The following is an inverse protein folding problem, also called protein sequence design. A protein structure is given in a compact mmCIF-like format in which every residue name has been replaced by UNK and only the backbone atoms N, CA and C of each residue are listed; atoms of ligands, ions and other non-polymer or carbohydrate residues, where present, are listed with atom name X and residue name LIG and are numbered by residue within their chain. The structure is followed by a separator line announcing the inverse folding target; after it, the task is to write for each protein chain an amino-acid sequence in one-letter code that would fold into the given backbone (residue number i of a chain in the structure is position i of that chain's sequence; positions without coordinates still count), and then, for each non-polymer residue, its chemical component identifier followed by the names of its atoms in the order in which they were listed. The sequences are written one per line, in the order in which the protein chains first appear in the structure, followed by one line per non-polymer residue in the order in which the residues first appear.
data_IF_661930094536
#
_entry.id   IF_661930094536
#
_cell.length_a   1.000
_cell.length_b   1.000
_cell.length_c   1.000
_cell.angle_alpha   90.00
_cell.angle_beta   90.00
_cell.angle_gamma   90.00
#
_symmetry.space_group_name_H-M   'P 1'
#
loop_
_entity.id
_entity.type
_entity.pdbx_description
1 polymer ?
#
# COMPACT_ATOMS: atom_id res chain seq x y z
N UNK A 1 -24.43 -5.15 6.78
CA UNK A 1 -22.79 -4.82 6.70
C UNK A 1 -22.03 -4.68 7.56
N UNK A 2 -20.92 -5.01 7.68
CA UNK A 2 -20.00 -4.51 8.46
C UNK A 2 -18.43 -4.01 7.52
N UNK A 3 -17.67 -2.97 8.18
CA UNK A 3 -16.27 -2.35 7.72
C UNK A 3 -15.27 -2.13 8.85
N UNK A 4 -14.51 -2.16 8.47
CA UNK A 4 -13.26 -2.50 9.23
C UNK A 4 -12.06 -1.65 8.75
N UNK A 5 -11.85 0.00 9.46
CA UNK A 5 -11.27 0.74 8.80
C UNK A 5 -10.06 0.88 9.92
N UNK A 6 -9.34 2.00 9.52
CA UNK A 6 -8.45 2.42 10.27
C UNK A 6 -8.69 3.58 11.66
N UNK A 7 -8.47 4.03 12.73
CA UNK A 7 -8.97 4.76 13.58
C UNK A 7 -8.89 6.15 12.88
N UNK A 8 -9.83 6.83 12.90
CA UNK A 8 -10.12 7.97 12.45
C UNK A 8 -10.74 8.03 11.26
N UNK A 9 -11.00 7.19 10.58
CA UNK A 9 -11.25 6.75 9.06
C UNK A 9 -12.72 6.56 9.04
N UNK A 10 -13.98 6.56 10.25
CA UNK A 10 -14.74 6.69 9.93
C UNK A 10 -15.57 7.54 9.47
N UNK A 11 -16.52 7.74 8.60
CA UNK A 11 -16.96 8.90 7.85
C UNK A 11 -17.81 9.36 8.42
N UNK A 12 -17.92 9.95 9.71
CA UNK A 12 -18.84 11.13 10.83
C UNK A 12 -20.21 11.46 9.63
N UNK A 13 -20.82 10.73 8.83
CA UNK A 13 -22.22 11.26 8.49
C UNK A 13 -23.70 10.54 9.43
N UNK A 14 -24.09 10.90 10.15
CA UNK A 14 -25.51 10.26 10.59
C UNK A 14 -26.16 10.12 9.74
N UNK A 15 -26.31 8.77 9.17
CA UNK A 15 -27.14 8.27 8.15
C UNK A 15 -28.15 7.67 9.14
N UNK A 16 -29.39 8.18 9.64
CA UNK A 16 -30.17 7.62 9.81
C UNK A 16 -30.73 6.11 10.15
N UNK A 17 -30.55 5.41 8.85
CA UNK A 17 -30.62 3.99 9.00
C UNK A 17 -29.39 3.15 8.64
N UNK A 18 -28.51 2.99 9.92
CA UNK A 18 -27.18 2.53 9.37
C UNK A 18 -27.29 1.20 9.42
N UNK A 19 -27.75 0.38 8.32
CA UNK A 19 -27.35 -1.06 7.96
C UNK A 19 -26.06 -1.43 8.13
N UNK A 20 -25.15 -0.80 7.69
CA UNK A 20 -23.58 -1.06 8.08
C UNK A 20 -22.96 -0.74 9.24
N UNK A 21 -22.65 -1.21 10.02
CA UNK A 21 -21.64 -1.56 11.43
C UNK A 21 -20.09 -0.90 10.57
N UNK A 22 -19.43 0.10 10.87
CA UNK A 22 -18.10 1.12 11.20
C UNK A 22 -17.26 0.95 12.09
N UNK A 23 -16.44 -0.30 12.30
CA UNK A 23 -15.51 -0.58 12.93
C UNK A 23 -14.04 -0.14 12.89
N UNK A 24 -13.34 0.54 13.46
CA UNK A 24 -12.27 0.99 13.67
C UNK A 24 -11.08 0.20 14.56
N UNK A 25 -9.99 0.41 13.70
CA UNK A 25 -8.79 -0.38 14.37
C UNK A 25 -7.51 -0.06 13.99
N UNK A 26 -6.11 -0.80 14.90
CA UNK A 26 -4.94 -0.07 14.63
C UNK A 26 -4.26 -0.91 13.05
N UNK A 27 -3.37 0.14 12.45
CA UNK A 27 -2.50 -0.61 11.57
C UNK A 27 -1.02 0.59 11.77
N UNK A 28 -0.05 -0.23 10.82
CA UNK A 28 0.36 -1.37 10.63
C UNK A 28 -0.44 -2.97 11.81
N UNK A 29 0.07 -2.44 12.64
CA UNK A 29 0.33 -3.70 13.80
C UNK A 29 -1.16 -4.01 14.37
N UNK A 30 -1.95 -5.44 14.07
CA UNK A 30 -3.01 -5.59 14.67
C UNK A 30 -3.34 -5.12 15.85
N UNK A 31 -4.94 -5.24 16.44
CA UNK A 31 -5.16 -5.16 18.03
C UNK A 31 -6.79 -5.43 18.22
N UNK A 32 -6.59 -5.57 19.67
CA UNK A 32 -8.18 -6.27 19.85
C UNK A 32 -9.30 -5.63 19.40
N UNK A 33 -9.48 -4.28 18.98
CA UNK A 33 -10.59 -3.64 18.13
C UNK A 33 -10.82 -4.70 16.83
N UNK A 34 -9.59 -4.12 15.95
CA UNK A 34 -9.56 -5.63 14.92
C UNK A 34 -9.89 -6.50 15.21
N UNK A 35 -9.33 -7.38 16.05
CA UNK A 35 -10.00 -8.98 16.05
C UNK A 35 -11.46 -8.84 16.78
N UNK A 36 -11.96 -8.13 17.34
CA UNK A 36 -13.01 -8.04 17.70
C UNK A 36 -14.45 -7.75 16.45
N UNK A 37 -14.01 -7.03 15.58
CA UNK A 37 -14.55 -6.22 14.25
C UNK A 37 -14.45 -7.45 13.43
N UNK A 38 -13.34 -8.56 13.22
CA UNK A 38 -13.38 -9.35 12.64
C UNK A 38 -14.11 -10.86 13.10
N UNK A 39 -14.43 -11.12 14.39
CA UNK A 39 -15.02 -12.11 15.38
C UNK A 39 -16.98 -11.24 14.74
N UNK A 40 -17.29 -10.17 15.05
CA UNK A 40 -18.47 -10.18 14.22
C UNK A 40 -18.42 -10.24 12.96
N UNK A 41 -17.78 -10.18 11.75
CA UNK A 41 -17.72 -10.08 10.51
C UNK A 41 -17.85 -11.66 10.99
N UNK A 42 -17.46 -12.54 11.10
CA UNK A 42 -16.82 -13.99 10.56
C UNK A 42 -18.72 -14.16 11.49
N UNK A 43 -19.57 -14.18 12.17
CA UNK A 43 -20.35 -14.01 12.71
C UNK A 43 -21.77 -14.13 11.54
N UNK A 44 -21.36 -12.86 11.02
CA UNK A 44 -22.69 -12.23 9.92
C UNK A 44 -22.06 -13.70 8.36
N UNK A 45 -20.93 -14.07 8.11
CA UNK A 45 -20.48 -14.93 7.39
C UNK A 45 -20.85 -16.21 7.73
N UNK A 46 -20.95 -16.65 8.92
CA UNK A 46 -21.61 -17.97 9.30
C UNK A 46 -23.11 -18.10 9.25
N UNK A 47 -23.80 -17.03 9.91
CA UNK A 47 -25.26 -16.94 9.60
C UNK A 47 -25.53 -16.63 8.07
N UNK A 48 -24.87 -16.64 6.86
CA UNK A 48 -25.46 -17.13 5.38
C UNK A 48 -26.07 -17.86 4.90
N UNK A 49 -27.24 -17.84 4.23
CA UNK A 49 -27.75 -18.91 3.69
C UNK A 49 -27.51 -19.37 2.34
N UNK A 50 -27.88 -20.67 2.16
CA UNK A 50 -28.00 -20.89 0.34
C UNK A 50 -28.90 -19.52 -0.08
N UNK A 51 -28.15 -19.48 -1.85
CA UNK A 51 -28.48 -18.23 -2.41
C UNK A 51 -28.32 -17.58 -1.73
N UNK A 52 -27.55 -16.74 -0.67
CA UNK A 52 -26.91 -15.55 -0.12
C UNK A 52 -25.83 -14.87 -1.06
N UNK A 53 -25.86 -13.70 -1.52
CA UNK A 53 -24.69 -12.96 -1.77
C UNK A 53 -23.54 -13.01 -0.91
N UNK A 54 -22.30 -12.60 -0.55
CA UNK A 54 -21.47 -12.18 0.01
C UNK A 54 -20.84 -11.19 -0.76
N UNK A 55 -20.86 -9.64 -0.85
CA UNK A 55 -20.15 -8.89 -1.51
C UNK A 55 -18.75 -8.46 -0.80
N UNK A 56 -17.81 -8.63 -1.22
CA UNK A 56 -16.69 -8.11 0.03
C UNK A 56 -15.69 -6.82 -1.28
N UNK A 57 -15.63 -5.97 0.44
CA UNK A 57 -15.19 -4.71 -0.67
C UNK A 57 -13.13 -4.94 0.23
N UNK A 58 -12.28 -4.76 -1.05
CA UNK A 58 -11.56 -4.98 -0.26
C UNK A 58 -10.27 -3.54 -0.52
N UNK A 59 -9.75 -3.07 0.30
CA UNK A 59 -8.84 -1.91 0.18
C UNK A 59 -7.46 -2.25 0.86
N UNK A 60 -6.63 -1.07 0.90
CA UNK A 60 -5.58 -1.12 1.40
C UNK A 60 -5.34 -1.21 3.02
N UNK A 61 -4.58 -1.67 3.50
CA UNK A 61 -4.76 -1.93 5.07
C UNK A 61 -5.20 -3.38 5.74
N UNK A 62 -6.09 -3.75 4.67
CA UNK A 62 -6.91 -5.11 5.54
C UNK A 62 -6.13 -6.02 6.05
N UNK A 63 -4.66 -6.21 5.30
CA UNK A 63 -4.22 -7.57 6.02
C UNK A 63 -3.82 -7.68 7.84
N UNK A 64 -3.98 -6.37 7.98
CA UNK A 64 -3.30 -5.88 9.42
C UNK A 64 -5.02 -5.52 10.35
N UNK A 65 -6.12 -4.96 9.57
CA UNK A 65 -7.25 -4.49 10.01
C UNK A 65 -8.20 -5.68 10.23
N UNK A 66 -8.28 -6.76 9.33
CA UNK A 66 -8.86 -7.85 9.29
C UNK A 66 -7.96 -9.04 9.64
N UNK A 67 -8.17 -9.50 11.42
CA UNK A 67 -7.43 -9.63 12.12
C UNK A 67 -8.01 -11.22 12.76
N UNK A 68 -7.33 -12.31 12.37
CA UNK A 68 -8.19 -13.33 13.33
C UNK A 68 -7.18 -14.55 13.42
N UNK A 69 -6.51 -14.55 14.24
CA UNK A 69 -5.44 -15.94 14.08
C UNK A 69 -6.27 -17.17 14.57
N UNK A 70 -5.62 -18.04 14.02
CA UNK A 70 -6.28 -19.88 14.36
C UNK A 70 -6.37 -19.97 16.13
N UNK A 71 -7.17 -20.55 16.16
CA UNK A 71 -7.59 -20.86 17.76
C UNK A 71 -6.24 -21.13 18.82
N UNK A 72 -5.54 -21.84 17.96
CA UNK A 72 -3.83 -22.13 18.51
C UNK A 72 -2.83 -20.76 18.87
N UNK A 73 -3.54 -19.87 18.35
CA UNK A 73 -2.70 -18.79 18.47
C UNK A 73 -3.16 -17.50 18.79
N UNK A 74 -2.33 -17.17 20.33
CA UNK A 74 -2.45 -15.78 20.73
C UNK A 74 -2.42 -14.62 19.86
N UNK A 75 -3.36 -13.29 20.18
CA UNK A 75 -3.04 -11.92 19.55
C UNK A 75 -1.75 -11.67 20.43
N UNK A 76 -1.24 -12.09 21.23
CA UNK A 76 0.16 -11.66 21.63
C UNK A 76 1.34 -12.27 20.85
N UNK A 77 1.26 -13.44 20.54
CA UNK A 77 2.06 -14.60 19.41
C UNK A 77 1.88 -13.34 17.97
N UNK A 78 0.81 -13.13 17.60
CA UNK A 78 0.45 -12.87 16.34
C UNK A 78 1.22 -11.04 16.36
N UNK A 79 1.04 -10.72 17.29
CA UNK A 79 1.96 -9.25 17.11
C UNK A 79 3.56 -9.54 17.34
N UNK A 80 4.43 -10.26 18.58
CA UNK A 80 5.31 -10.79 18.06
C UNK A 80 5.58 -11.06 17.02
N UNK A 81 5.19 -12.01 16.40
CA UNK A 81 5.74 -12.55 14.93
C UNK A 81 5.72 -11.00 13.75
N UNK A 82 4.53 -10.34 14.18
CA UNK A 82 4.46 -9.02 13.11
C UNK A 82 5.52 -8.17 13.11
N UNK A 83 6.11 -7.85 14.69
CA UNK A 83 7.08 -7.06 15.03
C UNK A 83 8.22 -7.91 14.24
N UNK A 84 8.65 -9.27 14.50
CA UNK A 84 10.07 -9.66 14.23
C UNK A 84 9.94 -9.70 12.48
N UNK A 85 8.99 -10.02 11.90
CA UNK A 85 8.63 -10.34 10.18
C UNK A 85 9.12 -8.24 9.79
N UNK A 86 9.04 -7.31 10.64
CA UNK A 86 8.47 -6.30 10.13
C UNK A 86 10.29 -5.70 10.44
N UNK A 87 10.92 -5.84 11.47
CA UNK A 87 12.46 -5.75 11.33
C UNK A 87 13.26 -6.67 11.03
N UNK A 88 12.99 -7.57 10.32
CA UNK A 88 13.88 -8.54 9.40
C UNK A 88 13.66 -8.17 8.47
N UNK A 89 13.59 -6.88 7.70
CA UNK A 89 13.35 -6.50 6.42
C UNK A 89 12.56 -7.54 5.44
N UNK A 90 11.74 -8.51 6.22
CA UNK A 90 11.32 -9.23 4.69
C UNK A 90 10.56 -8.49 3.78
N UNK A 91 10.57 -8.85 2.35
CA UNK A 91 9.27 -8.45 1.75
C UNK A 91 7.59 -8.59 2.01
N UNK A 92 7.00 -7.45 2.02
CA UNK A 92 5.58 -8.25 1.76
C UNK A 92 4.80 -9.21 2.08
N UNK A 93 5.21 -9.50 0.37
CA UNK A 93 5.05 -10.68 0.03
C UNK A 93 4.95 -12.01 0.87
N UNK A 94 6.73 -12.19 1.40
CA UNK A 94 6.94 -12.85 2.46
C UNK A 94 6.23 -13.49 3.66
N UNK A 95 6.32 -11.52 3.82
CA UNK A 95 5.28 -11.80 5.29
C UNK A 95 3.89 -11.95 5.21
N UNK A 96 3.37 -11.69 3.98
CA UNK A 96 1.75 -12.52 3.74
C UNK A 96 1.43 -13.84 3.89
N UNK A 97 2.82 -14.64 3.00
CA UNK A 97 2.69 -16.40 2.79
C UNK A 97 2.67 -16.74 4.31
N UNK A 98 3.20 -16.06 5.29
CA UNK A 98 3.52 -16.49 6.52
C UNK A 98 1.99 -16.24 7.52
N UNK A 99 1.60 -15.04 7.46
CA UNK A 99 0.16 -14.55 7.91
C UNK A 99 -0.77 -15.13 7.30
N UNK A 100 -0.64 -15.98 6.00
CA UNK A 100 -2.07 -16.30 5.66
C UNK A 100 -2.17 -17.59 5.88
N UNK A 101 -1.17 -18.45 6.46
CA UNK A 101 -1.11 -19.47 6.53
C UNK A 101 -1.30 -20.00 8.82
N UNK A 102 -1.35 -18.74 9.06
CA UNK A 102 -1.64 -18.38 10.78
C UNK A 102 -3.11 -18.03 10.98
N UNK A 103 -3.69 -17.65 9.86
CA UNK A 103 -5.36 -16.55 9.94
C UNK A 103 -6.38 -17.83 9.78
N UNK A 104 -7.15 -17.95 10.18
CA UNK A 104 -8.61 -18.20 10.23
C UNK A 104 -9.40 -17.45 9.57
N UNK A 105 -9.06 -16.08 8.33
CA UNK A 105 -9.84 -15.17 7.55
C UNK A 105 -9.08 -14.79 6.33
N UNK A 106 -7.67 -14.74 6.48
CA UNK A 106 -7.13 -14.24 5.31
C UNK A 106 -6.52 -16.06 4.58
N UNK A 107 -6.09 -16.16 3.32
CA UNK A 107 -5.70 -17.00 2.73
C UNK A 107 -7.02 -17.84 1.77
N UNK A 108 -7.69 -17.05 1.67
CA UNK A 108 -8.92 -17.46 0.80
C UNK A 108 -10.21 -18.05 1.48
N UNK A 109 -9.71 -18.00 3.76
CA UNK A 109 -10.40 -18.79 4.08
C UNK A 109 -11.71 -18.13 4.38
N UNK A 110 -12.08 -16.64 4.76
CA UNK A 110 -13.28 -16.03 4.27
C UNK A 110 -14.42 -16.30 3.42
N UNK A 111 -14.23 -16.46 1.74
CA UNK A 111 -14.43 -17.11 0.76
C UNK A 111 -14.98 -18.69 0.95
N UNK A 112 -13.74 -19.36 1.45
CA UNK A 112 -14.44 -20.82 1.79
C UNK A 112 -15.55 -20.69 2.76
N UNK A 113 -15.12 -19.94 3.67
CA UNK A 113 -16.27 -20.00 4.89
C UNK A 113 -17.57 -19.17 4.34
N UNK A 114 -18.31 -18.42 3.35
CA UNK A 114 -19.43 -18.18 3.02
C UNK A 114 -19.95 -19.27 1.64
N UNK A 115 -18.98 -19.78 1.07
CA UNK A 115 -19.51 -20.88 0.20
C UNK A 115 -19.75 -21.87 0.92
N UNK A 116 -19.20 -22.47 2.15
CA UNK A 116 -19.46 -23.40 2.87
C UNK A 116 -20.65 -23.06 3.72
N UNK A 117 -20.86 -22.03 3.99
CA UNK A 117 -22.45 -21.42 4.23
C UNK A 117 -23.70 -21.62 3.31
N UNK A 118 -23.47 -21.71 2.00
CA UNK A 118 -24.11 -21.83 0.88
C UNK A 118 -24.15 -20.81 0.17
N UNK A 119 -23.45 -19.58 0.12
CA UNK A 119 -23.51 -18.25 -0.48
C UNK A 119 -22.45 -18.01 -1.70
N UNK A 120 -22.92 -17.28 -2.68
CA UNK A 120 -22.00 -16.56 -3.83
C UNK A 120 -20.82 -15.83 -2.98
N UNK A 121 -19.92 -15.93 -3.22
CA UNK A 121 -18.42 -14.85 -2.70
C UNK A 121 -18.36 -13.95 -4.92
N UNK A 122 -18.49 -12.47 -4.12
CA UNK A 122 -17.64 -11.86 -4.87
C UNK A 122 -17.11 -10.19 -4.37
N UNK A 123 -15.77 -10.49 -4.50
CA UNK A 123 -15.04 -9.36 -4.16
C UNK A 123 -14.05 -8.33 -5.15
N UNK A 124 -14.38 -7.05 -4.84
CA UNK A 124 -14.39 -6.09 -5.35
C UNK A 124 -13.43 -5.40 -4.88
N UNK A 125 -11.84 -5.62 -5.77
CA UNK A 125 -10.23 -5.28 -5.27
C UNK A 125 -9.66 -4.07 -5.53
N UNK A 126 -9.63 -3.39 -5.10
CA UNK A 126 -8.71 -1.83 -5.08
C UNK A 126 -7.71 -2.14 -4.64
N UNK A 127 -6.18 -2.18 -5.41
CA UNK A 127 -5.06 -2.82 -5.67
C UNK A 127 -3.57 -1.75 -4.92
N UNK A 128 -3.46 -2.20 -3.74
CA UNK A 128 -2.16 -1.24 -3.71
C UNK A 128 -0.76 -1.79 -3.30
N UNK A 129 -1.03 -3.04 -4.12
CA UNK A 129 0.38 -3.91 -4.44
C UNK A 129 0.78 -3.85 -5.52
N UNK A 130 2.07 -3.69 -5.64
CA UNK A 130 2.78 -4.35 -6.86
C UNK A 130 2.13 -4.92 -7.77
N UNK A 131 1.78 -5.93 -8.76
CA UNK A 131 1.29 -6.86 -9.47
C UNK A 131 -0.23 -7.38 -9.72
N UNK A 132 -0.70 -6.61 -8.63
CA UNK A 132 -1.95 -6.43 -8.26
C UNK A 132 -2.83 -8.09 -8.00
N UNK A 133 -2.23 -8.52 -7.58
CA UNK A 133 -2.70 -10.16 -7.29
C UNK A 133 -3.54 -10.15 -6.34
N UNK A 134 -4.94 -10.66 -6.24
CA UNK A 134 -5.69 -10.78 -5.08
C UNK A 134 -5.39 -11.49 -4.28
N UNK A 135 -4.45 -12.31 -4.41
CA UNK A 135 -3.79 -13.11 -2.71
C UNK A 135 -2.75 -11.92 -2.12
N UNK A 136 -2.64 -11.21 -2.52
CA UNK A 136 -1.44 -10.67 -1.88
C UNK A 136 -2.18 -9.19 -1.42
N UNK A 137 -3.29 -8.71 -1.74
CA UNK A 137 -4.19 -7.45 -0.96
C UNK A 137 -4.85 -7.73 0.06
N UNK A 138 -4.69 -7.25 1.16
CA UNK A 138 -5.17 -7.66 2.26
C UNK A 138 -4.73 -9.06 2.84
N UNK A 139 -3.56 -9.86 2.58
CA UNK A 139 -3.75 -11.22 2.45
C UNK A 139 -4.53 -11.89 2.11
N UNK A 140 -5.41 -11.51 0.74
CA UNK A 140 -6.12 -12.55 -0.28
C UNK A 140 -7.44 -13.46 0.86
N UNK A 141 -8.10 -12.46 1.67
CA UNK A 141 -9.38 -12.69 2.42
C UNK A 141 -10.06 -14.10 1.46
N UNK A 142 -10.56 -13.54 -0.07
CA UNK A 142 -11.50 -14.66 -0.67
C UNK A 142 -10.25 -14.65 -1.86
N UNK A 143 -9.27 -14.46 -1.86
CA UNK A 143 -8.27 -15.26 -2.86
C UNK A 143 -7.43 -16.58 -2.53
N UNK A 144 -7.60 -17.77 -3.99
CA UNK A 144 -6.55 -18.65 -3.67
C UNK A 144 -5.24 -18.29 -3.31
N UNK A 145 -4.70 -19.21 -2.50
CA UNK A 145 -3.53 -18.83 -2.28
C UNK A 145 -2.38 -20.50 -2.58
N UNK A 146 -1.71 -20.08 -3.33
CA UNK A 146 -0.80 -21.32 -4.12
C UNK A 146 0.73 -21.99 -3.20
N UNK A 147 0.86 -20.85 -2.00
CA UNK A 147 1.92 -21.05 -0.74
C UNK A 147 1.28 -22.08 -0.20
N UNK A 148 2.27 -22.65 0.75
CA UNK A 148 2.22 -24.22 1.76
C UNK A 148 2.51 -23.54 2.90
N UNK A 149 2.33 -24.31 4.24
CA UNK A 149 2.74 -24.32 5.64
C UNK A 149 4.29 -24.48 5.66
N UNK A 150 4.91 -25.01 4.31
CA UNK A 150 6.41 -25.52 4.69
C UNK A 150 7.10 -24.45 3.72
N UNK A 151 6.53 -23.32 2.90
CA UNK A 151 6.59 -22.36 2.46
C UNK A 151 6.65 -21.48 3.58
N UNK A 152 5.88 -21.18 4.39
CA UNK A 152 5.89 -20.40 5.63
C UNK A 152 7.03 -20.36 6.45
N UNK A 153 7.55 -21.60 6.40
CA UNK A 153 8.49 -21.87 7.71
C UNK A 153 9.49 -21.96 6.60
N UNK A 154 9.31 -21.88 5.53
CA UNK A 154 11.27 -21.74 4.64
C UNK A 154 11.11 -20.23 4.91
N UNK A 155 10.29 -19.10 4.92
CA UNK A 155 10.78 -17.81 5.06
C UNK A 155 10.98 -17.11 6.55
N UNK A 156 10.43 -18.05 7.40
CA UNK A 156 10.75 -18.10 8.71
C UNK A 156 12.10 -18.45 9.19
N UNK A 157 12.94 -19.07 8.68
CA UNK A 157 14.26 -19.73 8.74
C UNK A 157 15.26 -18.83 7.52
N UNK A 158 14.84 -18.51 6.55
CA UNK A 158 15.54 -17.73 5.68
C UNK A 158 15.68 -16.32 6.28
N UNK A 159 15.01 -15.73 7.16
CA UNK A 159 15.03 -14.28 8.02
C UNK A 159 15.25 -14.66 9.60
N UNK A 160 15.77 -15.93 9.91
CA UNK A 160 16.35 -15.82 11.37
C UNK A 160 15.46 -15.73 11.96
N UNK A 161 13.78 -16.22 12.11
CA UNK A 161 12.81 -16.04 12.63
C UNK A 161 12.33 -17.57 13.41
N UNK A 162 13.75 -18.06 13.87
CA UNK A 162 13.16 -19.40 14.14
C UNK A 162 13.04 -19.50 15.79
N UNK A 163 13.38 -20.82 16.40
CA UNK A 163 13.47 -20.89 17.77
C UNK A 163 13.98 -19.85 18.67
N UNK A 164 12.97 -19.34 19.40
CA UNK A 164 13.63 -18.51 20.34
C UNK A 164 13.44 -16.66 20.19
N UNK A 165 13.00 -16.45 18.72
CA UNK A 165 12.45 -15.20 18.25
C UNK A 165 10.67 -15.53 17.90
N UNK A 166 10.58 -16.53 16.94
CA UNK A 166 9.59 -16.54 16.67
C UNK A 166 8.31 -17.49 18.13
N UNK A 167 7.45 -16.74 18.18
CA UNK A 167 6.05 -17.85 19.73
C UNK A 167 6.76 -19.48 19.16
N UNK A 168 6.67 -19.98 19.78
CA UNK A 168 6.44 -21.55 19.87
C UNK A 168 5.13 -22.00 19.23
N UNK A 169 3.83 -21.19 19.71
CA UNK A 169 2.55 -21.87 19.53
C UNK A 169 2.72 -21.70 18.01
N UNK A 170 3.00 -20.79 17.17
CA UNK A 170 3.12 -20.61 15.55
C UNK A 170 4.19 -21.22 15.24
N UNK A 171 5.41 -21.76 15.30
CA UNK A 171 6.41 -22.77 14.71
C UNK A 171 5.43 -24.07 14.53
N UNK A 172 4.83 -24.47 15.96
CA UNK A 172 3.82 -25.69 16.45
C UNK A 172 3.00 -25.87 15.11
N UNK A 173 1.98 -24.56 15.35
CA UNK A 173 1.35 -25.06 14.17
C UNK A 173 1.35 -25.26 12.90
N UNK A 174 2.86 -24.15 12.31
CA UNK A 174 2.77 -24.24 10.94
C UNK A 174 3.30 -25.42 10.72
N UNK A 175 4.22 -26.16 11.63
CA UNK A 175 4.95 -27.47 11.51
C UNK A 175 3.38 -28.97 11.54
N UNK A 176 2.59 -28.58 12.17
CA UNK A 176 1.55 -29.24 12.18
C UNK A 176 0.82 -29.14 10.53
N UNK A 177 0.61 -27.96 10.26
CA UNK A 177 0.60 -28.17 8.34
C UNK A 177 0.83 -28.62 8.17
N UNK A 178 2.48 -28.94 7.73
CA UNK A 178 2.98 -29.54 6.88
C UNK A 178 2.91 -30.96 6.83
N UNK A 179 2.39 -31.61 7.91
CA UNK A 179 1.64 -32.84 8.29
C UNK A 179 0.82 -32.99 7.72
N UNK A 180 -0.11 -31.98 7.53
CA UNK A 180 -1.97 -32.31 7.28
C UNK A 180 -2.65 -31.90 8.70
N UNK A 181 -2.45 -31.96 9.80
CA UNK A 181 -3.07 -31.71 10.89
C UNK A 181 -3.39 -30.64 11.05
N UNK A 182 -3.43 -29.57 10.34
CA UNK A 182 -3.64 -28.29 10.11
C UNK A 182 -4.62 -27.76 9.25
N UNK A 183 -6.00 -27.41 8.77
CA UNK A 183 -6.16 -26.97 7.51
C UNK A 183 -5.29 -25.73 7.05
N UNK A 184 -5.28 -26.03 5.31
CA UNK A 184 -4.53 -25.45 4.55
C UNK A 184 -5.39 -24.40 4.34
N UNK A 185 -4.66 -23.64 3.41
CA UNK A 185 -5.24 -21.96 2.84
C UNK A 185 -6.20 -22.72 1.79
N UNK A 186 -6.90 -21.96 1.10
CA UNK A 186 -7.67 -22.08 -0.25
C UNK A 186 -6.93 -22.71 -0.94
N UNK A 187 -6.86 -23.52 -1.57
CA UNK A 187 -6.30 -24.19 -2.57
C UNK A 187 -6.97 -23.99 -4.18
N UNK A 188 -6.39 -24.02 -5.48
CA UNK A 188 -7.08 -23.70 -6.70
C UNK A 188 -8.01 -24.81 -7.01
N UNK A 189 -7.60 -26.04 -6.72
CA UNK A 189 -8.28 -27.37 -7.06
C UNK A 189 -9.22 -27.94 -5.79
N UNK A 190 -9.91 -27.11 -5.35
CA UNK A 190 -11.02 -26.73 -4.09
C UNK A 190 -12.10 -26.62 -4.53
N UNK A 191 -13.09 -27.17 -4.23
CA UNK A 191 -14.27 -26.75 -5.12
C UNK A 191 -14.88 -25.30 -4.61
N UNK A 192 -14.75 -24.59 -3.32
CA UNK A 192 -14.66 -23.71 -3.11
C UNK A 192 -14.45 -22.36 -3.96
N UNK A 193 -13.32 -23.21 -4.28
CA UNK A 193 -12.21 -21.45 -5.09
C UNK A 193 -13.26 -21.51 -6.52
N UNK A 194 -14.42 -22.04 -7.15
CA UNK A 194 -14.59 -21.78 -8.21
C UNK A 194 -16.40 -21.10 -7.90
N UNK A 195 -16.49 -20.86 -6.57
CA UNK A 195 -17.78 -20.05 -6.18
C UNK A 195 -17.41 -18.97 -5.73
N UNK A 196 -16.03 -18.53 -5.70
CA UNK A 196 -14.87 -16.79 -5.59
C UNK A 196 -14.70 -16.45 -6.47
N UNK A 197 -15.16 -15.02 -6.47
CA UNK A 197 -14.91 -14.41 -7.33
C UNK A 197 -14.12 -13.10 -7.31
N UNK A 198 -13.15 -12.85 -7.56
CA UNK A 198 -12.36 -12.08 -7.49
C UNK A 198 -12.12 -10.77 -8.50
N UNK A 199 -12.40 -9.62 -8.22
CA UNK A 199 -12.27 -8.58 -9.43
C UNK A 199 -11.76 -7.57 -8.86
N UNK A 200 -10.60 -7.18 -9.55
CA UNK A 200 -9.14 -5.90 -9.57
C UNK A 200 -10.20 -4.88 -9.99
N UNK A 201 -10.59 -3.99 -9.49
CA UNK A 201 -11.66 -2.96 -10.02
C UNK A 201 -10.72 -1.93 -10.11
N UNK A 202 -10.13 -1.59 -9.37
CA UNK A 202 -8.98 -0.24 -9.14
C UNK A 202 -7.49 -0.70 -9.26
N UNK A 203 -6.63 0.08 -9.93
CA UNK A 203 -5.26 -0.47 -9.70
C UNK A 203 -4.06 0.48 -10.08
N UNK A 204 -3.05 1.05 -9.78
CA UNK A 204 -1.77 2.16 -9.84
C UNK A 204 -1.78 2.72 -11.14
N UNK A 205 -1.75 1.12 -12.32
CA UNK A 205 -1.82 1.77 -13.79
C UNK A 205 -3.36 2.32 -14.40
N UNK A 206 -4.18 1.91 -13.82
CA UNK A 206 -5.73 2.45 -13.95
C UNK A 206 -5.59 4.72 -14.06
N UNK A 207 -5.10 4.60 -12.82
CA UNK A 207 -4.76 6.00 -12.03
C UNK A 207 -3.86 6.43 -12.73
N UNK A 208 -2.48 6.38 -13.46
CA UNK A 208 -1.52 6.65 -14.09
C UNK A 208 -2.38 6.72 -15.82
N UNK A 209 -2.95 6.12 -16.06
CA UNK A 209 -3.88 5.85 -17.20
C UNK A 209 -4.79 7.28 -17.55
N UNK A 210 -5.19 7.33 -16.14
CA UNK A 210 -5.98 8.80 -16.32
C UNK A 210 -6.00 9.97 -16.35
N UNK A 211 -4.68 9.86 -15.50
CA UNK A 211 -3.61 10.95 -15.66
C UNK A 211 -3.40 11.58 -16.83
N UNK A 212 -2.78 10.32 -17.72
CA UNK A 212 -2.04 10.48 -18.72
C UNK A 212 -3.41 10.94 -20.07
N UNK A 213 -4.35 10.47 -19.66
CA UNK A 213 -5.34 10.75 -20.45
C UNK A 213 -5.57 12.59 -20.34
N UNK A 214 -5.93 12.99 -19.55
CA UNK A 214 -6.60 14.46 -18.56
C UNK A 214 -5.30 15.44 -19.33
N UNK A 215 -3.65 14.89 -18.72
CA UNK A 215 -3.06 15.22 -19.55
C UNK A 215 -2.70 16.18 -20.67
N UNK A 216 -2.74 14.82 -22.01
CA UNK A 216 -3.05 14.77 -23.42
C UNK A 216 -4.32 15.69 -23.43
N UNK A 217 -5.21 15.40 -23.10
CA UNK A 217 -6.47 16.37 -23.49
C UNK A 217 -6.07 18.40 -23.36
N UNK A 218 -4.73 18.08 -22.32
CA UNK A 218 -4.57 19.53 -21.60
C UNK A 218 -3.61 19.87 -23.07
N UNK A 219 -3.49 19.14 -23.69
CA UNK A 219 -1.85 18.89 -25.27
C UNK A 219 -0.36 19.17 -24.69
N UNK A 220 -0.36 18.40 -23.33
CA UNK A 220 0.73 17.81 -23.15
C UNK A 220 1.47 17.23 -23.99
N UNK A 221 2.36 15.84 -23.91
CA UNK A 221 3.04 15.27 -24.30
C UNK A 221 3.48 14.23 -23.10
N UNK A 222 2.74 13.08 -22.94
CA UNK A 222 3.10 12.20 -21.39
C UNK A 222 3.95 10.68 -21.78
N UNK A 223 4.53 10.92 -20.59
CA UNK A 223 5.27 9.03 -20.29
C UNK A 223 5.20 8.90 -19.20
N UNK A 224 5.10 7.44 -19.17
CA UNK A 224 4.46 6.59 -18.15
C UNK A 224 5.91 5.87 -17.69
N UNK A 225 6.18 5.87 -16.53
CA UNK A 225 7.86 5.65 -16.24
C UNK A 225 7.49 4.01 -15.84
N UNK A 226 6.29 3.89 -15.09
CA UNK A 226 6.12 2.69 -14.36
C UNK A 226 4.68 3.16 -13.54
N UNK A 227 4.17 1.84 -12.91
CA UNK A 227 3.47 1.67 -11.91
C UNK A 227 3.91 0.74 -10.83
N UNK A 228 4.78 0.30 -10.71
CA UNK A 228 5.73 -0.75 -9.95
C UNK A 228 6.97 -0.07 -9.40
N UNK A 229 7.16 0.93 -9.02
CA UNK A 229 8.31 1.89 -8.27
C UNK A 229 8.94 1.77 -7.15
N UNK A 230 9.84 1.08 -7.09
CA UNK A 230 9.98 0.83 -5.58
C UNK A 230 11.59 1.44 -5.07
N UNK A 231 11.84 1.03 -4.01
CA UNK A 231 13.32 1.69 -3.36
C UNK A 231 13.14 2.65 -2.70
N UNK A 232 14.98 3.00 -2.12
CA UNK A 232 14.82 4.63 -1.68
C UNK A 232 14.29 5.61 -2.42
N UNK A 233 13.61 6.34 -1.40
CA UNK A 233 12.44 7.22 -1.87
C UNK A 233 13.59 8.57 -2.88
N UNK A 234 14.53 8.78 -2.06
CA UNK A 234 15.40 9.71 -2.63
C UNK A 234 16.59 9.45 -3.46
N UNK A 235 16.34 7.89 -3.62
CA UNK A 235 17.53 7.11 -4.65
C UNK A 235 16.28 7.18 -6.24
N UNK A 236 15.29 6.76 -6.05
CA UNK A 236 14.30 6.97 -7.23
C UNK A 236 14.11 8.32 -7.72
N UNK A 237 14.19 8.81 -6.93
CA UNK A 237 13.80 10.47 -7.83
C UNK A 237 15.29 11.07 -9.11
N UNK A 238 16.43 10.84 -8.27
CA UNK A 238 17.87 10.86 -8.70
C UNK A 238 17.73 10.16 -9.85
N UNK A 239 17.07 8.39 -10.10
CA UNK A 239 17.26 7.56 -11.09
C UNK A 239 16.01 8.17 -12.49
N UNK A 240 14.83 9.03 -11.65
CA UNK A 240 13.69 9.54 -12.97
C UNK A 240 14.42 10.78 -13.29
N UNK A 241 15.11 11.72 -12.54
CA UNK A 241 15.68 12.73 -13.18
C UNK A 241 16.64 12.56 -14.01
N UNK A 242 17.54 11.52 -13.70
CA UNK A 242 18.58 11.01 -15.24
C UNK A 242 17.42 10.72 -16.61
N UNK A 243 15.90 10.06 -16.14
CA UNK A 243 15.61 9.75 -17.38
C UNK A 243 14.60 11.01 -18.15
N UNK A 244 14.48 11.92 -17.30
CA UNK A 244 14.12 13.33 -17.36
C UNK A 244 15.19 14.18 -17.99
N UNK A 245 16.42 14.06 -17.79
CA UNK A 245 17.24 14.40 -18.39
C UNK A 245 17.94 14.30 -20.38
N UNK A 246 17.89 12.92 -19.87
CA UNK A 246 18.00 11.37 -21.06
C UNK A 246 17.49 11.99 -22.35
N UNK A 247 15.81 12.69 -22.03
CA UNK A 247 14.46 12.87 -23.03
C UNK A 247 14.82 14.39 -22.94
N UNK A 248 15.16 15.13 -22.52
CA UNK A 248 15.77 16.53 -22.79
C UNK A 248 16.96 16.61 -23.63
N UNK A 249 17.92 16.07 -22.98
CA UNK A 249 18.97 15.93 -24.27
C UNK A 249 18.53 15.23 -25.84
N UNK A 250 18.07 14.36 -25.64
CA UNK A 250 17.97 13.45 -26.90
C UNK A 250 17.01 14.64 -28.24
N UNK A 251 16.13 15.11 -27.15
CA UNK A 251 15.53 16.38 -27.92
C UNK A 251 15.96 17.71 -27.87
N UNK A 252 16.73 18.09 -27.34
CA UNK A 252 17.09 19.62 -27.87
C UNK A 252 17.70 19.46 -28.80
N UNK A 253 18.53 18.97 -29.75
CA UNK A 253 18.78 18.98 -31.33
C UNK A 253 17.55 18.89 -32.51
N UNK A 254 16.09 18.26 -31.75
CA UNK A 254 15.13 18.26 -32.74
C UNK A 254 15.05 19.38 -33.11
N UNK A 255 14.92 19.80 -34.33
CA UNK A 255 14.79 21.16 -34.74
C UNK A 255 13.75 22.08 -33.95
N UNK A 256 13.20 22.05 -33.01
CA UNK A 256 11.63 23.13 -32.75
C UNK A 256 11.54 24.38 -34.25
N UNK A 257 12.41 24.45 -34.78
CA UNK A 257 12.39 25.49 -35.74
C UNK A 257 10.94 25.78 -36.73
N UNK A 258 10.85 24.37 -36.85
CA UNK A 258 9.96 24.12 -37.94
C UNK A 258 8.01 24.38 -37.77
N UNK A 259 7.96 24.37 -36.23
CA UNK A 259 6.58 24.85 -35.70
C UNK A 259 6.93 25.72 -34.13
N UNK A 260 6.55 27.15 -35.04
CA UNK A 260 6.88 28.25 -34.04
C UNK A 260 4.98 27.95 -33.33
N UNK A 261 4.65 27.96 -32.34
CA UNK A 261 4.01 28.24 -31.37
C UNK A 261 3.54 27.22 -30.43
N UNK A 262 4.01 26.04 -30.36
CA UNK A 262 3.62 25.04 -29.66
C UNK A 262 4.62 24.20 -28.62
N UNK A 263 5.37 25.02 -27.79
CA UNK A 263 6.40 23.99 -26.79
C UNK A 263 4.95 23.21 -26.42
N UNK A 264 4.93 21.91 -26.41
CA UNK A 264 4.26 20.94 -25.84
C UNK A 264 4.66 20.85 -24.54
N UNK A 265 4.64 20.92 -23.34
CA UNK A 265 4.41 20.34 -21.87
C UNK A 265 4.87 19.01 -21.99
N UNK A 266 6.13 18.51 -21.70
CA UNK A 266 6.62 17.01 -21.57
C UNK A 266 5.97 16.34 -19.67
N UNK A 267 5.54 15.55 -19.59
CA UNK A 267 4.69 15.27 -18.56
C UNK A 267 5.41 13.78 -18.03
N UNK A 268 6.00 13.62 -16.98
CA UNK A 268 6.30 12.19 -16.91
C UNK A 268 5.61 11.68 -15.64
N UNK A 269 5.20 10.62 -15.32
CA UNK A 269 4.40 9.99 -14.57
C UNK A 269 4.90 8.82 -14.18
N UNK A 270 4.88 8.22 -12.87
CA UNK A 270 4.84 7.33 -12.28
C UNK A 270 4.30 6.63 -10.95
N UNK A 271 3.85 5.40 -10.57
CA UNK A 271 3.61 5.44 -9.41
C UNK A 271 4.17 4.02 -8.92
N UNK A 272 3.93 3.64 -7.67
CA UNK A 272 4.60 2.84 -6.54
C UNK A 272 4.86 2.73 -5.44
N UNK A 273 5.58 2.20 -4.96
CA UNK A 273 5.78 2.39 -3.27
C UNK A 273 7.29 2.18 -2.60
N UNK A 274 8.05 3.77 -2.49
CA UNK A 274 8.90 3.93 -2.12
C UNK A 274 9.26 3.95 -0.81
N UNK A 275 10.36 3.22 -0.46
CA UNK A 275 10.68 3.88 0.84
C UNK A 275 11.65 4.04 1.43
N UNK A 276 11.59 4.76 3.09
CA UNK A 276 12.64 5.84 3.54
C UNK A 276 13.49 5.43 4.55
N UNK A 277 14.49 5.16 5.05
CA UNK A 277 15.05 4.73 5.86
C UNK A 277 15.55 5.42 6.61
N UNK A 278 15.34 5.72 7.91
CA UNK A 278 15.43 6.64 8.73
C UNK A 278 16.48 5.86 9.62
N UNK A 279 17.79 6.68 9.71
CA UNK A 279 18.84 6.25 10.84
C UNK A 279 18.82 6.44 12.39
N UNK A 280 19.04 5.90 12.76
CA UNK A 280 18.83 5.78 14.28
C UNK A 280 19.74 6.77 15.04
N UNK A 281 18.40 7.56 16.06
CA UNK A 281 18.94 8.74 16.31
C UNK A 281 18.10 10.36 15.78
N UNK A 282 17.89 9.69 14.24
CA UNK A 282 17.06 10.71 13.53
C UNK A 282 15.82 10.98 13.64
N UNK A 283 15.37 12.03 14.05
CA UNK A 283 13.82 12.07 14.20
C UNK A 283 13.70 13.18 12.91
N UNK A 284 13.35 12.13 11.97
CA UNK A 284 12.49 13.13 10.72
C UNK A 284 10.98 13.39 10.83
N UNK A 285 10.63 14.62 9.81
CA UNK A 285 8.99 14.63 9.72
C UNK A 285 8.88 14.76 8.16
N UNK A 286 7.52 13.67 7.98
CA UNK A 286 6.73 13.45 6.59
C UNK A 286 6.92 12.26 6.19
N UNK A 287 6.73 11.76 4.90
CA UNK A 287 6.91 10.46 4.06
C UNK A 287 7.63 10.27 2.92
N UNK A 288 7.21 9.46 2.53
CA UNK A 288 8.02 8.73 0.85
C UNK A 288 7.27 9.87 -0.20
N UNK A 289 7.11 10.56 0.06
CA UNK A 289 6.20 11.17 -1.19
C UNK A 289 7.26 13.16 -1.28
N UNK A 290 7.42 13.10 0.32
CA UNK A 290 7.66 14.74 0.52
C UNK A 290 9.57 14.45 0.56
N UNK A 291 9.77 13.29 0.69
CA UNK A 291 11.29 13.10 0.32
C UNK A 291 11.76 12.71 -1.03
N UNK A 292 10.75 11.81 -1.47
CA UNK A 292 11.35 12.03 -3.00
C UNK A 292 11.21 13.15 -3.33
N UNK A 293 10.25 14.01 -3.12
CA UNK A 293 10.12 15.39 -4.13
C UNK A 293 11.03 16.32 -3.61
N UNK A 294 11.86 16.27 -2.52
CA UNK A 294 12.55 17.04 -1.90
C UNK A 294 13.85 16.60 -2.46
N UNK A 295 14.34 15.65 -2.43
CA UNK A 295 15.62 14.59 -3.25
C UNK A 295 15.48 15.16 -4.29
N UNK A 296 14.54 15.19 -5.91
CA UNK A 296 14.02 15.79 -7.40
C UNK A 296 14.27 17.04 -7.22
N UNK A 297 13.84 18.18 -6.20
CA UNK A 297 14.01 19.68 -5.87
C UNK A 297 15.55 19.47 -6.00
N UNK A 298 15.80 19.02 -5.31
CA UNK A 298 17.90 18.94 -4.44
C UNK A 298 18.46 18.67 -5.59
N UNK A 299 18.13 17.95 -6.81
CA UNK A 299 19.13 17.29 -8.18
C UNK A 299 18.53 17.85 -9.57
N UNK A 300 17.62 18.76 -8.93
CA UNK A 300 16.71 19.43 -10.47
C UNK A 300 17.52 20.75 -10.96
N UNK A 301 18.79 21.52 -10.06
CA UNK A 301 18.15 22.77 -10.29
C UNK A 301 18.86 23.20 -11.67
N UNK A 302 19.49 22.48 -12.56
CA UNK A 302 20.18 22.40 -13.82
C UNK A 302 18.87 22.06 -14.82
N UNK A 303 17.68 22.18 -14.65
CA UNK A 303 16.63 22.24 -15.80
C UNK A 303 15.58 23.21 -15.31
N UNK A 304 16.05 24.34 -15.98
CA UNK A 304 15.06 25.22 -16.06
C UNK A 304 13.69 25.08 -16.69
N UNK A 305 12.34 25.44 -15.85
CA UNK A 305 10.94 25.20 -15.97
C UNK A 305 10.89 23.76 -15.98
N UNK A 306 11.23 23.24 -14.57
CA UNK A 306 10.72 21.92 -13.76
C UNK A 306 9.63 22.01 -12.80
N UNK A 307 8.51 21.40 -12.99
CA UNK A 307 7.64 21.02 -11.73
C UNK A 307 7.39 19.87 -11.21
N UNK A 308 7.14 19.56 -10.43
CA UNK A 308 6.47 18.43 -9.87
C UNK A 308 5.53 18.52 -8.64
N UNK A 309 5.19 17.24 -8.41
CA UNK A 309 4.26 16.84 -7.24
C UNK A 309 4.64 15.17 -7.46
N UNK A 310 4.47 14.86 -5.76
CA UNK A 310 4.06 14.07 -5.51
C UNK A 310 3.31 13.57 -4.43
N UNK A 311 2.27 12.92 -3.88
CA UNK A 311 1.21 12.48 -3.62
C UNK A 311 1.16 11.14 -3.26
N UNK A 312 0.95 10.39 -1.92
CA UNK A 312 0.23 9.53 -1.54
C UNK A 312 -1.24 9.17 -1.77
N UNK A 313 -1.81 8.07 -2.15
CA UNK A 313 -3.29 8.04 -3.27
C UNK A 313 -3.94 7.98 -1.55
N UNK A 314 -3.72 7.82 -0.88
CA UNK A 314 -4.87 7.47 0.66
C UNK A 314 -4.59 9.00 1.46
N UNK A 315 -3.88 10.04 0.87
CA UNK A 315 -4.12 11.13 1.47
C UNK A 315 -3.38 11.62 2.69
N UNK A 316 -2.24 10.42 2.84
CA UNK A 316 -1.40 10.64 4.25
C UNK A 316 0.15 10.42 3.82
N UNK A 317 1.00 11.24 4.03
CA UNK A 317 2.40 10.99 3.40
C UNK A 317 3.37 10.58 4.90
N UNK A 318 3.36 10.04 5.21
CA UNK A 318 4.21 9.32 6.67
C UNK A 318 3.39 9.75 7.57
N UNK A 319 4.04 10.55 8.50
CA UNK A 319 3.64 11.14 9.81
C UNK A 319 2.84 12.04 9.76
N UNK A 320 2.91 12.85 8.62
CA UNK A 320 2.00 14.09 9.33
C UNK A 320 0.63 14.58 8.39
N UNK A 321 -0.47 15.22 8.36
CA UNK A 321 -1.74 15.16 7.58
C UNK A 321 -1.46 15.63 6.35
N UNK A 322 -0.22 15.86 5.98
CA UNK A 322 -0.37 15.91 4.29
C UNK A 322 -0.24 15.08 3.29
N UNK A 323 -0.83 14.82 1.97
CA UNK A 323 -0.90 13.74 1.22
C UNK A 323 0.94 13.81 0.47
N UNK A 324 1.20 14.44 0.43
CA UNK A 324 2.66 14.82 -0.54
C UNK A 324 2.57 16.24 -0.48
N UNK A 325 3.87 16.43 -1.64
CA UNK A 325 3.65 17.90 -1.92
C UNK A 325 4.03 18.25 -2.97
N UNK A 326 4.12 19.53 -3.40
CA UNK A 326 4.84 19.96 -4.94
C UNK A 326 5.65 21.23 -4.94
N UNK A 327 6.83 21.31 -6.09
CA UNK A 327 6.99 22.60 -6.28
C UNK A 327 7.45 23.09 -8.00
N UNK A 328 6.92 24.42 -8.08
CA UNK A 328 6.97 25.28 -9.35
C UNK A 328 8.11 26.05 -9.30
N UNK A 329 8.11 26.64 -10.20
CA UNK A 329 8.59 27.98 -10.53
C UNK A 329 9.13 29.24 -9.00
N UNK A 330 7.28 29.12 -8.78
CA UNK A 330 7.37 29.98 -7.28
C UNK A 330 7.65 29.40 -6.26
N UNK A 331 7.46 28.12 -5.79
CA UNK A 331 8.02 27.41 -4.50
C UNK A 331 9.71 26.81 -4.87
N UNK A 332 10.67 27.38 -5.98
CA UNK A 332 12.01 27.27 -6.09
C UNK A 332 12.52 28.89 -6.07
N UNK A 333 11.26 29.90 -6.01
CA UNK A 333 11.51 31.77 -5.56
C UNK A 333 11.66 31.43 -4.19
N UNK A 334 10.65 30.81 -3.39
CA UNK A 334 10.36 31.48 -2.18
C UNK A 334 11.33 30.45 -1.61
N UNK A 335 11.97 29.58 -1.72
CA UNK A 335 12.79 28.60 -1.13
C UNK A 335 14.45 29.65 -1.26
N UNK A 336 14.64 29.97 -2.32
CA UNK A 336 15.79 30.65 -2.64
C UNK A 336 15.41 32.14 -1.80
N UNK A 337 14.99 32.55 -1.68
CA UNK A 337 14.75 34.10 -0.60
C UNK A 337 14.50 33.57 0.36
N UNK A 338 14.04 32.61 1.16
CA UNK A 338 14.40 32.31 2.44
C UNK A 338 15.67 31.55 2.60
N UNK A 339 16.38 31.47 1.44
CA UNK A 339 17.90 30.92 1.66
C UNK A 339 17.74 29.59 2.29
N UNK A 340 16.67 28.25 2.44
CA UNK A 340 16.71 27.19 2.73
C UNK A 340 18.05 26.33 2.31
N UNK A 341 18.45 25.57 2.69
CA UNK A 341 19.34 24.25 2.88
C UNK A 341 18.63 22.74 2.02
N UNK A 342 18.35 22.57 1.37
CA UNK A 342 17.55 21.15 0.95
C UNK A 342 18.05 20.06 1.77
N UNK A 343 19.90 20.27 1.58
CA UNK A 343 20.71 19.06 1.65
C UNK A 343 20.12 19.33 3.61
N UNK A 344 20.55 19.91 4.07
CA UNK A 344 20.29 19.68 5.52
C UNK A 344 18.80 19.21 5.97
N UNK A 345 17.66 19.83 5.24
CA UNK A 345 16.59 19.16 5.44
C UNK A 345 16.46 17.62 5.06
N UNK A 346 17.09 17.36 3.98
CA UNK A 346 17.47 15.79 3.67
C UNK A 346 18.13 14.84 4.59
N UNK A 347 19.38 15.20 4.81
CA UNK A 347 19.88 15.00 6.33
C UNK A 347 19.35 14.95 7.23
N UNK A 348 18.49 15.26 7.52
CA UNK A 348 17.56 15.21 9.23
C UNK A 348 16.09 13.96 8.30
N UNK A 349 16.17 14.05 7.37
CA UNK A 349 14.71 13.29 6.84
C UNK A 349 13.37 14.25 7.24
N UNK A 350 13.60 15.66 7.31
CA UNK A 350 12.43 16.59 7.38
C UNK A 350 11.62 17.16 6.38
N UNK A 351 11.70 16.30 4.91
CA UNK A 351 10.98 16.99 4.09
C UNK A 351 9.94 17.74 4.05
N UNK A 352 9.12 17.62 5.05
CA UNK A 352 7.97 18.23 5.73
C UNK A 352 8.15 19.64 6.18
N UNK A 353 9.14 19.56 7.14
CA UNK A 353 9.85 21.29 7.40
C UNK A 353 10.06 21.70 6.44
N UNK A 354 10.48 21.61 5.02
CA UNK A 354 10.86 22.43 3.68
C UNK A 354 9.98 22.60 3.38
N UNK A 355 9.15 21.91 2.69
CA UNK A 355 7.86 21.98 2.25
C UNK A 355 6.62 22.87 3.24
N UNK A 356 6.51 22.93 4.02
CA UNK A 356 5.97 23.73 4.76
C UNK A 356 6.65 25.23 5.17
N UNK A 357 7.51 24.94 5.24
CA UNK A 357 8.00 26.64 4.86
C UNK A 357 8.11 27.19 3.68
N UNK A 358 7.93 26.34 2.28
CA UNK A 358 8.42 27.53 1.23
C UNK A 358 6.75 27.46 0.80
N UNK A 359 5.19 26.51 1.55
CA UNK A 359 4.09 26.73 1.13
C UNK A 359 3.79 25.83 0.26
N UNK A 360 4.81 24.37 -0.07
CA UNK A 360 4.25 23.97 -1.04
C UNK A 360 3.97 22.49 -0.71
N UNK A 361 3.50 22.13 0.26
CA UNK A 361 2.63 20.88 0.99
C UNK A 361 1.12 20.70 0.00
N UNK A 362 0.77 19.93 0.15
CA UNK A 362 -0.68 19.11 -0.80
C UNK A 362 -1.39 18.61 0.91
N UNK A 363 -2.79 18.84 1.10
CA UNK A 363 -3.52 18.40 1.68
C UNK A 363 -4.65 17.91 0.65
N UNK A 364 -5.08 17.16 0.87
CA UNK A 364 -6.09 16.28 0.78
C UNK A 364 -7.86 16.04 1.60
N UNK A 365 -6.72 15.71 3.13
CA UNK A 365 -7.36 14.60 3.86
C UNK A 365 -7.43 13.12 3.62
N UNK A 366 -7.73 12.20 4.41
CA UNK A 366 -7.97 11.04 4.22
C UNK A 366 -8.70 10.66 2.98
N UNK A 367 -8.70 10.09 2.04
CA UNK A 367 -9.30 9.75 0.23
C UNK A 367 -9.77 8.66 0.45
N UNK A 368 -9.81 7.91 1.89
CA UNK A 368 -10.77 6.50 2.34
C UNK A 368 -10.45 5.40 1.35
N UNK A 369 -9.58 5.77 0.55
CA UNK A 369 -8.75 4.58 -0.67
C UNK A 369 -7.98 3.61 0.23
#
# INVERSE_FOLDING_TARGET
GLVITRYGHDVQRPLPDRKILVCEAAHPVPDEAGLQATKNLLHIVQALQKDDQLLVLISGGGSSLLTLPVAEISMSDLKSLTQELLRSGAPIEAMNVVRKHISAIQGGNLGRLAVRAGAKVDALIISDVTGDQPGDIASGPCAVDDSTFQDALNILDRYQIGPGVAPASILDYLKKGTIGQAPETLKRDEPESLMVRNHVIATSMQSLLAAQKYCLEQGAQVHILGDQITGEAAQVARDQLEIVRGYVEQNQNKDFADRPGKFRRQVFISGGETTVTIPQGVVGRGGRCSEFLLALYAHSKDLAGLSALAADTDGIDGSEENAGAYFDQEIIHHANTLQLDEKTYLDAHDAYGFFLEVGGLVHTGPTLT
#
